data_IF_536555789530
#
_entry.id   IF_536555789530
#
_cell.length_a   1.000
_cell.length_b   1.000
_cell.length_c   1.000
_cell.angle_alpha   90.00
_cell.angle_beta   90.00
_cell.angle_gamma   90.00
#
_symmetry.space_group_name_H-M   'P 1'
#
loop_
_entity.id
_entity.type
_entity.pdbx_description
1 polymer ?
#
# COMPACT_ATOMS: atom_id res chain seq x y z
N UNK A 1 -25.33 1.34 8.08
CA UNK A 1 -24.72 2.38 6.32
C UNK A 1 -23.75 2.66 6.60
N UNK A 2 -22.26 2.10 5.76
CA UNK A 2 -21.40 2.40 6.11
C UNK A 2 -21.12 3.78 5.36
N UNK A 3 -20.35 4.65 6.44
CA UNK A 3 -19.91 6.36 6.38
C UNK A 3 -19.25 6.42 5.34
N UNK A 4 -18.67 5.36 5.37
CA UNK A 4 -17.55 5.10 4.16
C UNK A 4 -17.93 5.88 2.34
N UNK A 5 -18.75 5.79 2.51
CA UNK A 5 -19.32 6.69 0.47
C UNK A 5 -19.50 8.26 0.67
N UNK A 6 -19.15 9.04 2.34
CA UNK A 6 -19.60 10.53 1.87
C UNK A 6 -18.38 10.96 1.19
N UNK A 7 -17.11 10.53 1.10
CA UNK A 7 -16.49 11.78 0.20
C UNK A 7 -16.81 11.46 -1.32
N UNK A 8 -17.84 10.24 -1.37
CA UNK A 8 -18.22 10.55 -3.17
C UNK A 8 -19.83 11.51 -2.89
N UNK A 9 -20.43 11.90 -1.85
CA UNK A 9 -20.91 12.18 -1.87
C UNK A 9 -20.87 13.76 -1.42
N UNK A 10 -19.69 14.36 -1.66
CA UNK A 10 -19.44 15.76 -1.09
C UNK A 10 -19.86 15.87 -2.47
N UNK A 11 -20.73 17.31 -2.73
CA UNK A 11 -21.11 17.90 -3.68
C UNK A 11 -20.16 19.13 -3.59
N UNK A 12 -18.89 19.62 -3.08
CA UNK A 12 -18.09 20.96 -3.01
C UNK A 12 -16.80 20.63 -3.93
N UNK A 13 -16.59 19.61 -4.25
CA UNK A 13 -15.90 19.54 -5.39
C UNK A 13 -16.12 18.52 -6.86
N UNK A 14 -15.94 19.06 -8.30
CA UNK A 14 -16.40 18.53 -9.08
C UNK A 14 -15.74 16.53 -9.03
N UNK A 15 -16.74 15.70 -9.51
CA UNK A 15 -16.55 14.25 -9.38
C UNK A 15 -15.13 14.38 -10.17
N UNK A 16 -14.44 13.38 -9.47
CA UNK A 16 -12.89 12.99 -10.54
C UNK A 16 -13.20 12.17 -12.26
N UNK A 17 -14.05 11.90 -12.08
CA UNK A 17 -13.95 11.37 -13.19
C UNK A 17 -14.69 12.53 -14.83
N UNK A 18 -15.59 13.79 -13.78
CA UNK A 18 -15.72 14.60 -14.82
C UNK A 18 -14.32 15.28 -14.61
N UNK A 19 -13.35 15.09 -13.97
CA UNK A 19 -12.06 16.38 -14.03
C UNK A 19 -10.81 15.34 -14.65
N UNK A 20 -11.58 14.15 -15.46
CA UNK A 20 -10.65 13.53 -16.65
C UNK A 20 -10.63 13.77 -17.78
N UNK A 21 -9.94 14.33 -18.82
CA UNK A 21 -9.44 14.84 -19.99
C UNK A 21 -10.66 13.89 -21.18
N UNK A 22 -10.01 12.48 -20.96
CA UNK A 22 -10.79 11.36 -22.13
C UNK A 22 -11.07 10.57 -20.95
N UNK A 23 -12.67 9.86 -21.57
CA UNK A 23 -13.21 8.53 -21.54
C UNK A 23 -11.98 7.21 -21.45
N UNK A 24 -11.11 7.39 -22.44
CA UNK A 24 -9.97 5.86 -22.48
C UNK A 24 -9.25 6.13 -21.34
N UNK A 25 -9.29 7.03 -20.28
CA UNK A 25 -8.70 6.53 -18.82
C UNK A 25 -9.69 5.29 -17.88
N UNK A 26 -11.18 5.54 -18.19
CA UNK A 26 -12.02 4.82 -17.40
C UNK A 26 -11.33 2.98 -17.82
N UNK A 27 -10.68 2.74 -18.44
CA UNK A 27 -10.55 1.26 -19.21
C UNK A 27 -8.96 1.15 -18.13
N UNK A 28 -8.91 -0.43 -17.53
CA UNK A 28 -7.67 -0.66 -17.29
C UNK A 28 -6.80 -0.88 -18.44
N UNK A 29 -5.63 -1.11 -18.57
CA UNK A 29 -4.83 -1.73 -19.67
C UNK A 29 -5.01 -2.97 -19.75
N UNK A 30 -4.72 -3.45 -20.80
CA UNK A 30 -5.45 -5.24 -21.03
C UNK A 30 -4.41 -6.44 -20.35
N UNK A 31 -3.65 -5.49 -19.83
CA UNK A 31 -2.24 -6.41 -19.27
C UNK A 31 -1.86 -6.20 -18.07
N UNK A 32 -2.56 -6.88 -16.28
CA UNK A 32 -2.24 -6.65 -15.80
C UNK A 32 -0.84 -6.94 -15.35
N UNK A 33 0.05 -6.51 -14.58
CA UNK A 33 1.48 -6.50 -14.37
C UNK A 33 1.87 -6.71 -12.82
N UNK A 34 0.62 -6.38 -11.86
CA UNK A 34 1.12 -6.35 -10.69
C UNK A 34 0.03 -6.86 -9.94
N UNK A 35 0.11 -7.95 -9.20
CA UNK A 35 -1.14 -8.80 -8.56
C UNK A 35 -0.61 -8.37 -6.97
N UNK A 36 -1.16 -7.42 -6.28
CA UNK A 36 -1.62 -6.92 -4.88
C UNK A 36 -2.36 -7.30 -4.27
N UNK A 37 -1.79 -8.96 -2.92
CA UNK A 37 -2.60 -9.72 -2.59
C UNK A 37 -2.87 -8.89 -0.39
N UNK A 38 -3.71 -8.72 -0.45
CA UNK A 38 -4.40 -8.45 1.21
C UNK A 38 -4.53 -9.49 2.16
N UNK A 39 -3.82 -9.96 2.49
CA UNK A 39 -3.93 -11.42 3.15
C UNK A 39 -4.23 -11.22 4.31
N UNK A 40 -5.09 -9.71 4.52
CA UNK A 40 -5.58 -10.07 5.74
C UNK A 40 -5.83 -8.09 7.02
N UNK A 41 -6.59 -8.33 7.45
CA UNK A 41 -6.56 -6.79 8.61
C UNK A 41 -6.04 -7.34 9.65
N UNK A 42 -5.78 -8.36 10.47
CA UNK A 42 -5.09 -8.85 11.56
C UNK A 42 -4.05 -7.73 11.40
N UNK A 43 -3.71 -6.72 12.08
CA UNK A 43 -2.03 -6.19 12.81
C UNK A 43 -2.01 -5.85 13.96
N UNK A 44 -0.39 -5.85 14.12
CA UNK A 44 0.13 -5.65 16.15
C UNK A 44 -0.10 -3.99 16.29
N UNK A 45 -0.43 -3.27 15.00
CA UNK A 45 -0.58 -1.93 14.92
C UNK A 45 -1.63 -0.93 15.02
N UNK A 46 -2.54 -0.12 15.42
CA UNK A 46 -3.52 0.72 15.19
C UNK A 46 -3.31 2.39 14.75
N UNK A 47 -2.68 1.93 13.64
CA UNK A 47 -1.96 3.25 12.86
C UNK A 47 -2.84 4.55 12.34
N UNK A 48 -2.55 5.64 12.94
CA UNK A 48 -3.69 6.55 12.48
C UNK A 48 -4.05 7.12 11.04
N UNK A 49 -3.52 6.55 10.10
CA UNK A 49 -3.55 6.82 8.24
C UNK A 49 -3.72 5.32 7.71
N UNK A 50 -4.41 4.23 8.38
CA UNK A 50 -4.43 2.84 7.89
C UNK A 50 -5.61 3.33 7.30
N UNK A 51 -5.63 2.99 5.81
CA UNK A 51 -6.90 3.26 4.89
C UNK A 51 -7.59 1.87 4.90
N UNK A 52 -7.10 0.97 5.33
CA UNK A 52 -8.06 -0.85 5.47
C UNK A 52 -8.84 -0.53 6.76
N UNK A 53 -8.04 0.45 7.88
CA UNK A 53 -8.43 0.29 9.01
C UNK A 53 -8.12 -1.18 10.06
N UNK A 54 -6.87 -1.35 9.83
CA UNK A 54 -6.46 -2.57 9.91
C UNK A 54 -5.93 -2.25 11.65
N UNK A 55 -6.23 -3.73 12.78
CA UNK A 55 -5.82 -3.07 13.86
C UNK A 55 -6.10 -5.03 14.80
N UNK A 56 -5.40 -4.52 15.99
CA UNK A 56 -5.38 -6.17 16.71
C UNK A 56 -6.88 -7.02 16.82
N UNK A 57 -7.95 -6.44 16.92
CA UNK A 57 -9.27 -6.65 17.02
C UNK A 57 -9.72 -6.82 15.95
N UNK A 58 -8.97 -6.94 14.50
CA UNK A 58 -9.71 -7.53 13.35
C UNK A 58 -9.25 -9.10 13.44
N UNK A 59 -10.34 -9.73 12.48
CA UNK A 59 -10.29 -11.18 12.39
C UNK A 59 -10.42 -11.62 10.49
N UNK A 60 -10.71 -10.42 9.96
CA UNK A 60 -10.37 -11.05 8.57
C UNK A 60 -8.71 -11.29 8.38
N UNK A 61 -8.61 -12.66 7.98
CA UNK A 61 -7.55 -13.22 7.34
C UNK A 61 -7.67 -14.01 6.21
N UNK A 62 -6.64 -13.99 5.62
CA UNK A 62 -7.02 -14.67 4.31
C UNK A 62 -6.80 -16.41 4.09
N UNK A 63 -7.77 -17.31 3.93
CA UNK A 63 -7.25 -18.72 4.10
C UNK A 63 -6.25 -19.11 2.69
N UNK A 64 -5.70 -20.53 2.73
CA UNK A 64 -5.13 -21.12 2.33
C UNK A 64 -5.84 -21.07 0.66
N UNK A 65 -6.76 -21.76 0.75
CA UNK A 65 -7.45 -21.52 -0.93
C UNK A 65 -7.20 -20.51 -1.29
N UNK A 66 -7.62 -19.00 -1.12
CA UNK A 66 -7.62 -18.04 -2.09
C UNK A 66 -6.16 -17.78 -2.45
N UNK A 67 -5.61 -18.08 -1.38
CA UNK A 67 -3.69 -17.56 -1.82
C UNK A 67 -3.33 -18.93 -2.67
N UNK A 68 -3.96 -20.15 -2.69
CA UNK A 68 -3.27 -20.73 -3.79
C UNK A 68 -3.87 -20.37 -5.08
N UNK A 69 -5.64 -19.66 -5.34
CA UNK A 69 -5.56 -19.02 -6.49
C UNK A 69 -5.19 -17.69 -6.82
N UNK A 70 -4.31 -16.84 -6.06
CA UNK A 70 -3.75 -16.23 -6.13
C UNK A 70 -2.11 -16.68 -7.22
N UNK A 71 -1.68 -17.68 -6.39
CA UNK A 71 -0.57 -18.22 -6.83
C UNK A 71 -0.84 -18.91 -8.60
N UNK A 72 -2.35 -19.49 -8.62
CA UNK A 72 -2.48 -20.02 -9.45
C UNK A 72 -2.85 -18.54 -10.43
N UNK A 73 -3.22 -17.71 -10.34
CA UNK A 73 -3.39 -16.73 -11.11
C UNK A 73 -2.05 -15.55 -11.31
N UNK A 74 -1.05 -15.59 -10.94
CA UNK A 74 0.27 -14.97 -11.04
C UNK A 74 0.79 -16.06 -12.39
N UNK A 75 0.83 -17.46 -12.45
CA UNK A 75 1.16 -18.14 -12.98
C UNK A 75 0.71 -18.23 -14.38
N UNK A 76 -0.70 -18.11 -14.10
CA UNK A 76 -1.57 -18.05 -15.66
C UNK A 76 -1.85 -16.68 -16.39
N UNK A 77 -0.93 -16.05 -15.26
CA UNK A 77 -1.65 -14.68 -16.26
C UNK A 77 -0.24 -13.64 -16.54
N UNK A 78 0.95 -14.66 -16.11
CA UNK A 78 2.25 -14.09 -16.08
C UNK A 78 2.28 -12.83 -15.68
N UNK A 79 1.69 -12.51 -14.05
CA UNK A 79 2.27 -11.40 -13.68
C UNK A 79 3.69 -11.33 -13.34
N UNK A 80 4.11 -10.05 -13.28
CA UNK A 80 5.20 -9.90 -13.32
C UNK A 80 5.74 -9.78 -11.45
N UNK A 81 4.79 -9.05 -11.22
CA UNK A 81 5.25 -8.42 -9.40
C UNK A 81 4.31 -9.33 -8.85
N UNK A 82 4.11 -9.96 -7.24
CA UNK A 82 3.44 -9.92 -6.03
C UNK A 82 3.77 -9.08 -4.97
N UNK A 83 2.51 -7.95 -4.86
CA UNK A 83 2.91 -7.29 -3.94
C UNK A 83 1.73 -7.81 -2.56
N UNK A 84 2.64 -8.42 -1.69
CA UNK A 84 2.01 -9.41 -0.51
C UNK A 84 2.04 -7.44 0.95
N UNK A 85 0.63 -7.65 0.76
CA UNK A 85 0.31 -6.65 1.56
C UNK A 85 -1.11 -7.05 3.15
N UNK A 86 -1.51 -6.06 3.86
CA UNK A 86 -2.70 -6.25 4.45
C UNK A 86 -2.04 -5.57 5.73
N UNK A 87 -2.62 -6.14 6.91
CA UNK A 87 -2.33 -5.41 8.26
C UNK A 87 -1.07 -5.39 8.51
N UNK A 88 -0.76 -6.63 9.15
CA UNK A 88 0.72 -7.28 9.09
C UNK A 88 0.58 -8.82 8.70
N UNK A 89 1.29 -8.53 7.16
CA UNK A 89 1.16 -10.03 6.54
C UNK A 89 1.89 -11.38 7.37
N UNK A 90 2.37 -10.91 8.00
CA UNK A 90 3.23 -12.33 8.93
C UNK A 90 2.42 -12.93 10.18
N UNK A 91 1.35 -11.69 10.71
CA UNK A 91 0.47 -12.45 11.50
C UNK A 91 -0.70 -13.62 10.46
N UNK A 92 -0.75 -13.76 9.54
CA UNK A 92 -1.60 -14.90 8.49
C UNK A 92 -1.18 -16.02 8.76
N UNK A 93 -1.53 -17.07 8.94
CA UNK A 93 -1.16 -18.37 9.68
C UNK A 93 -0.22 -19.09 8.47
N UNK A 94 -1.11 -18.93 7.34
CA UNK A 94 -0.19 -19.54 6.37
C UNK A 94 0.40 -18.43 5.61
N UNK A 95 1.29 -17.33 5.79
CA UNK A 95 1.99 -16.55 5.15
C UNK A 95 3.37 -16.99 4.95
N UNK A 96 4.09 -17.76 5.60
CA UNK A 96 5.35 -17.93 5.35
C UNK A 96 5.41 -19.21 4.24
N UNK A 97 4.36 -20.16 3.98
CA UNK A 97 3.87 -21.03 3.40
C UNK A 97 3.54 -20.10 1.65
N UNK A 98 2.93 -18.89 1.78
CA UNK A 98 2.36 -18.20 0.89
C UNK A 98 3.54 -17.65 0.83
N UNK A 99 4.78 -17.15 1.12
CA UNK A 99 5.85 -16.28 0.81
C UNK A 99 6.79 -17.49 -0.56
N UNK A 100 7.23 -18.62 0.22
CA UNK A 100 7.82 -19.36 -0.15
C UNK A 100 7.15 -19.91 -1.61
N UNK A 101 5.99 -20.38 -1.62
CA UNK A 101 5.37 -20.49 -2.95
C UNK A 101 5.15 -19.42 -3.72
N UNK A 102 5.06 -18.23 -3.65
CA UNK A 102 5.47 -17.04 -4.27
C UNK A 102 6.64 -17.02 -4.94
N UNK A 103 7.40 -17.49 -4.44
CA UNK A 103 9.21 -17.32 -4.63
C UNK A 103 8.94 -18.63 -5.93
N UNK A 104 8.93 -19.46 -6.11
CA UNK A 104 8.31 -20.56 -6.54
C UNK A 104 7.82 -20.17 -8.20
N UNK A 105 7.14 -18.96 -8.43
CA UNK A 105 6.48 -18.47 -9.15
C UNK A 105 7.69 -17.82 -10.28
N UNK A 106 8.88 -17.59 -10.27
CA UNK A 106 9.61 -16.35 -10.82
C UNK A 106 8.78 -14.85 -10.47
N UNK A 107 8.18 -14.60 -10.62
CA UNK A 107 7.77 -13.60 -10.07
C UNK A 107 8.51 -12.67 -9.30
N UNK A 108 8.75 -11.13 -9.30
CA UNK A 108 9.31 -10.52 -8.33
C UNK A 108 8.33 -10.42 -7.13
N UNK A 109 8.61 -10.44 -5.73
CA UNK A 109 7.63 -10.41 -4.55
C UNK A 109 8.19 -9.83 -3.63
N UNK A 110 7.35 -8.87 -3.34
CA UNK A 110 7.28 -7.19 -2.60
C UNK A 110 6.51 -7.72 -1.68
N UNK A 111 7.26 -7.33 -0.16
CA UNK A 111 6.19 -7.80 1.16
C UNK A 111 6.20 -6.49 2.32
N UNK A 112 4.92 -5.72 2.47
CA UNK A 112 4.81 -3.98 2.79
C UNK A 112 5.15 -4.74 4.37
N UNK A 113 5.61 -4.52 5.14
CA UNK A 113 5.97 -4.77 6.64
C UNK A 113 5.88 -3.31 7.44
N UNK A 114 5.06 -3.38 8.70
CA UNK A 114 5.19 -2.54 9.56
C UNK A 114 6.60 -2.53 10.54
N UNK A 115 7.30 -3.34 10.11
CA UNK A 115 8.54 -3.66 10.36
C UNK A 115 8.47 -4.58 12.36
N UNK A 116 7.92 -3.81 12.89
CA UNK A 116 7.48 -4.23 14.39
C UNK A 116 6.77 -5.61 14.39
N UNK A 117 6.30 -6.08 13.59
CA UNK A 117 5.77 -7.54 13.87
C UNK A 117 7.16 -8.50 13.86
N UNK A 118 8.41 -7.70 13.18
CA UNK A 118 9.24 -8.80 13.31
C UNK A 118 10.10 -9.01 14.45
N UNK A 119 9.83 -8.09 15.65
CA UNK A 119 10.51 -8.06 16.69
C UNK A 119 9.04 -8.48 17.37
N UNK A 120 8.45 -9.27 17.52
CA UNK A 120 7.61 -10.07 18.19
C UNK A 120 8.09 -11.77 18.38
N UNK A 121 7.64 -12.06 19.52
CA UNK A 121 8.09 -13.85 19.78
C UNK A 121 7.34 -14.56 18.95
N UNK A 122 8.08 -15.38 18.23
CA UNK A 122 7.92 -16.22 17.22
C UNK A 122 8.13 -15.53 15.90
N UNK A 123 8.26 -14.62 15.60
CA UNK A 123 8.97 -13.63 14.40
C UNK A 123 10.14 -13.44 13.78
N UNK A 124 11.19 -13.48 15.17
CA UNK A 124 12.52 -13.12 14.29
C UNK A 124 13.37 -13.99 13.45
N UNK A 125 13.16 -14.95 13.32
CA UNK A 125 13.21 -15.85 12.03
C UNK A 125 13.46 -15.41 10.15
N UNK A 126 11.93 -14.31 10.57
CA UNK A 126 11.38 -13.08 9.65
C UNK A 126 12.33 -12.98 8.67
N UNK A 127 12.97 -12.32 9.32
CA UNK A 127 14.27 -11.15 8.51
C UNK A 127 15.34 -12.22 7.51
N UNK A 128 15.54 -13.29 7.96
CA UNK A 128 16.57 -14.17 7.95
C UNK A 128 15.51 -15.03 6.14
N UNK A 129 14.35 -15.27 6.30
CA UNK A 129 13.78 -15.98 5.83
C UNK A 129 13.36 -14.69 4.43
N UNK A 130 13.28 -13.82 4.65
CA UNK A 130 13.26 -12.54 3.39
C UNK A 130 14.58 -12.71 2.62
N UNK A 131 15.72 -12.22 3.77
CA UNK A 131 17.07 -12.35 2.81
C UNK A 131 17.53 -13.12 1.79
N UNK A 132 17.62 -14.76 2.43
CA UNK A 132 17.38 -15.85 1.94
C UNK A 132 16.43 -16.50 0.58
N UNK A 133 15.11 -15.52 0.52
CA UNK A 133 14.51 -15.60 -0.83
C UNK A 133 14.53 -14.02 -1.60
N UNK A 134 15.44 -13.41 -1.21
CA UNK A 134 15.18 -12.20 -1.81
C UNK A 134 14.36 -10.92 -2.09
N UNK A 135 13.21 -11.64 -1.05
CA UNK A 135 12.23 -10.53 -0.76
C UNK A 135 12.71 -8.71 -0.67
N UNK A 136 11.76 -8.73 -1.75
CA UNK A 136 11.86 -6.98 -1.88
C UNK A 136 10.94 -6.28 -0.91
N UNK A 137 11.75 -5.30 0.31
CA UNK A 137 10.96 -4.96 1.53
C UNK A 137 10.49 -3.27 1.36
N UNK A 138 9.43 -2.99 1.58
CA UNK A 138 8.87 -1.80 1.53
C UNK A 138 8.16 -1.53 3.14
N UNK A 139 9.00 -1.10 3.84
CA UNK A 139 8.28 -0.70 5.25
C UNK A 139 7.98 0.75 5.75
N UNK A 140 7.01 0.41 6.42
CA UNK A 140 6.53 2.12 6.64
C UNK A 140 7.20 2.69 8.03
N UNK A 141 7.90 4.14 7.43
CA UNK A 141 8.13 4.86 8.38
C UNK A 141 7.97 6.28 8.36
N UNK A 142 7.09 6.30 8.79
CA UNK A 142 6.14 7.90 8.68
C UNK A 142 7.05 9.08 8.74
N UNK A 143 7.74 9.32 9.12
CA UNK A 143 8.98 10.26 9.45
C UNK A 143 9.80 9.90 9.94
N UNK A 144 11.11 10.72 10.10
CA UNK A 144 12.34 9.96 10.81
C UNK A 144 12.52 10.88 12.21
N UNK A 145 11.52 11.12 12.87
CA UNK A 145 11.63 11.72 14.52
C UNK A 145 10.90 10.69 14.79
N UNK A 146 10.93 10.37 16.52
CA UNK A 146 10.46 9.58 17.26
C UNK A 146 8.74 10.35 17.08
N UNK A 147 8.63 11.50 17.34
CA UNK A 147 7.32 12.19 17.87
C UNK A 147 6.37 12.08 16.95
N UNK A 148 6.86 12.33 15.63
CA UNK A 148 6.11 12.58 14.57
C UNK A 148 5.75 10.94 13.95
N UNK A 149 6.10 10.19 13.83
CA UNK A 149 6.53 9.36 14.10
C UNK A 149 5.28 8.16 14.26
N UNK A 150 5.61 8.52 16.06
CA UNK A 150 4.58 7.62 17.32
C UNK A 150 3.47 8.28 17.46
N UNK A 151 3.47 9.29 16.79
CA UNK A 151 1.99 10.16 16.70
C UNK A 151 1.29 9.57 15.93
N UNK A 152 1.74 8.77 15.18
CA UNK A 152 1.08 8.47 13.70
C UNK A 152 0.50 6.96 13.71
N UNK A 153 1.70 5.89 14.62
CA UNK A 153 1.92 4.46 14.93
C UNK A 153 1.75 3.98 15.99
N UNK A 154 2.18 5.10 17.12
CA UNK A 154 1.76 4.48 18.76
C UNK A 154 3.51 4.78 19.11
N UNK A 155 3.25 5.25 20.80
CA UNK A 155 4.33 5.32 21.44
C UNK A 155 5.48 4.41 21.58
N UNK A 156 6.81 4.84 21.15
CA UNK A 156 8.26 3.87 21.16
C UNK A 156 8.32 3.10 19.38
N UNK A 157 6.88 3.37 18.86
CA UNK A 157 7.49 2.36 17.39
C UNK A 157 8.71 2.97 16.72
N UNK A 158 8.90 4.24 16.74
CA UNK A 158 9.75 4.78 16.12
C UNK A 158 11.25 3.98 16.53
N UNK A 159 11.80 3.69 17.93
CA UNK A 159 12.91 2.89 18.38
C UNK A 159 13.02 1.44 17.71
N UNK A 160 11.91 0.86 17.89
CA UNK A 160 11.91 -0.50 17.83
C UNK A 160 11.88 -0.81 16.15
N UNK A 161 11.42 0.32 15.15
CA UNK A 161 11.36 -0.03 13.72
C UNK A 161 12.93 0.37 12.99
N UNK A 162 14.05 1.65 14.33
CA UNK A 162 15.28 1.91 14.28
C UNK A 162 16.25 0.29 14.53
N UNK A 163 15.78 -0.05 15.30
CA UNK A 163 16.34 -1.64 15.83
C UNK A 163 16.71 -2.36 14.87
N UNK A 164 15.06 -2.57 14.37
CA UNK A 164 14.98 -3.25 12.91
C UNK A 164 15.35 -2.98 11.98
N UNK A 165 15.68 -1.99 11.61
CA UNK A 165 16.51 -0.96 10.24
C UNK A 165 17.62 -1.59 10.04
N UNK A 166 18.46 -1.64 11.36
CA UNK A 166 19.80 -1.74 11.91
C UNK A 166 19.99 -3.12 11.20
N UNK A 167 18.92 -3.92 11.66
CA UNK A 167 19.35 -5.83 11.69
C UNK A 167 19.04 -5.84 10.24
N UNK A 168 18.36 -5.42 9.58
CA UNK A 168 17.88 -5.79 8.30
C UNK A 168 19.01 -5.32 7.89
N UNK A 169 20.04 -4.03 7.65
CA UNK A 169 20.92 -3.28 7.42
C UNK A 169 22.42 -4.64 7.61
N UNK A 170 22.18 -5.10 8.78
CA UNK A 170 23.15 -6.30 9.10
C UNK A 170 23.25 -7.31 8.13
N UNK A 171 21.90 -7.58 7.89
CA UNK A 171 21.56 -9.04 6.50
C UNK A 171 22.00 -8.87 5.20
N UNK A 172 21.90 -7.19 4.82
CA UNK A 172 22.60 -6.66 3.45
C UNK A 172 21.53 -6.28 2.76
N UNK A 173 20.26 -5.68 3.54
CA UNK A 173 19.38 -4.83 2.97
C UNK A 173 19.82 -3.75 2.65
N UNK A 174 19.26 -2.76 1.64
CA UNK A 174 19.47 -1.38 1.37
C UNK A 174 21.13 -1.15 1.16
N UNK A 175 21.77 -1.89 1.09
CA UNK A 175 23.38 -1.79 0.36
C UNK A 175 23.68 -2.02 -1.18
N UNK A 176 22.38 -2.24 -1.75
CA UNK A 176 22.92 -2.80 -3.31
C UNK A 176 23.65 -3.80 -4.00
N UNK A 177 23.18 -4.81 -2.61
CA UNK A 177 23.76 -5.89 -2.99
C UNK A 177 22.28 -6.67 -3.44
N UNK A 178 20.98 -6.62 -3.79
CA UNK A 178 19.84 -7.08 -4.61
C UNK A 178 19.06 -7.51 -3.56
N UNK A 179 18.74 -6.95 -2.03
CA UNK A 179 18.44 -7.60 -1.24
C UNK A 179 17.74 -5.51 -0.78
N UNK A 180 16.41 -5.49 -1.51
CA UNK A 180 15.72 -3.49 -1.60
C UNK A 180 15.51 -3.78 -0.55
N UNK A 181 15.52 -2.58 0.63
CA UNK A 181 14.86 -1.92 1.42
C UNK A 181 14.22 -0.91 1.12
N UNK A 182 13.30 -0.47 0.56
CA UNK A 182 12.31 1.12 0.87
C UNK A 182 11.35 1.36 1.60
N UNK A 183 11.43 2.35 2.19
CA UNK A 183 10.74 3.31 3.30
C UNK A 183 9.68 3.92 2.51
N UNK A 184 8.15 3.96 3.48
CA UNK A 184 7.02 4.88 3.12
C UNK A 184 6.69 6.03 4.17
N UNK A 185 6.88 7.20 3.52
CA UNK A 185 6.43 8.62 3.89
C UNK A 185 5.00 8.33 3.88
N UNK A 186 4.19 8.82 5.07
CA UNK A 186 3.03 9.73 4.98
C UNK A 186 2.84 10.73 5.92
N UNK A 187 2.06 11.90 5.52
CA UNK A 187 2.06 13.10 6.30
C UNK A 187 0.96 12.91 7.26
N UNK A 188 1.58 13.00 7.94
CA UNK A 188 1.10 13.25 9.49
C UNK A 188 -0.55 14.09 9.66
N UNK A 189 -1.02 14.62 8.71
CA UNK A 189 -2.40 15.29 8.61
C UNK A 189 -2.88 15.31 7.16
N UNK A 190 -3.54 16.96 7.44
CA UNK A 190 -4.58 16.93 5.73
C UNK A 190 -3.45 17.78 5.21
N UNK A 191 -2.52 17.14 5.02
CA UNK A 191 -1.53 17.99 3.91
C UNK A 191 -0.74 17.28 3.08
N UNK A 192 -0.52 17.61 1.91
CA UNK A 192 0.12 16.77 0.86
C UNK A 192 1.73 16.74 1.29
N UNK A 193 2.35 15.28 0.53
CA UNK A 193 3.54 14.95 1.09
C UNK A 193 4.24 16.30 0.21
N UNK A 194 5.74 16.70 0.75
CA UNK A 194 6.71 17.53 -0.16
C UNK A 194 7.31 16.49 -1.31
N UNK A 195 7.88 17.36 -2.03
CA UNK A 195 8.69 16.45 -3.17
C UNK A 195 9.74 15.33 -2.45
N UNK A 196 9.21 13.89 -3.23
CA UNK A 196 9.77 12.44 -2.91
C UNK A 196 11.52 13.36 -2.92
N UNK A 197 12.32 13.70 -3.22
CA UNK A 197 13.73 13.75 -4.04
C UNK A 197 13.82 14.24 -2.68
N UNK A 198 13.10 15.12 -2.50
CA UNK A 198 13.52 16.61 -1.01
C UNK A 198 13.49 15.86 0.54
N UNK A 199 12.53 15.15 -0.18
CA UNK A 199 12.25 14.21 1.40
C UNK A 199 13.54 12.92 1.22
N UNK A 200 13.59 12.65 0.50
CA UNK A 200 14.49 11.33 0.86
C UNK A 200 15.76 11.75 1.03
N UNK A 201 16.55 12.83 0.39
CA UNK A 201 17.48 13.50 0.46
C UNK A 201 17.81 13.52 2.48
N UNK A 202 16.33 14.32 3.24
CA UNK A 202 16.44 14.35 4.79
C UNK A 202 16.49 12.95 5.03
N UNK A 203 15.39 11.75 4.62
CA UNK A 203 15.80 10.72 5.69
C UNK A 203 17.00 9.66 5.50
N UNK A 204 17.63 10.00 4.41
CA UNK A 204 19.28 9.81 4.05
C UNK A 204 20.24 10.15 4.94
N UNK A 205 20.00 12.07 4.98
CA UNK A 205 21.05 12.22 5.86
C UNK A 205 21.08 11.72 7.36
N UNK A 206 19.64 12.36 7.92
CA UNK A 206 19.37 12.12 9.26
C UNK A 206 19.23 10.03 9.98
N UNK A 207 18.86 9.28 8.71
CA UNK A 207 18.50 8.13 9.56
C UNK A 207 20.34 7.41 9.46
N UNK A 208 21.41 7.98 8.16
CA UNK A 208 22.68 7.29 8.35
C UNK A 208 23.45 8.53 9.33
N UNK A 209 23.23 9.81 9.62
CA UNK A 209 24.32 10.35 10.74
C UNK A 209 23.45 9.62 12.33
N UNK A 210 22.05 10.12 12.39
CA UNK A 210 21.94 9.24 13.66
C UNK A 210 22.00 8.04 14.03
N UNK A 211 21.38 6.89 13.22
CA UNK A 211 20.96 5.65 13.54
C UNK A 211 21.95 4.88 12.80
N UNK A 212 22.87 5.48 11.74
CA UNK A 212 23.80 4.37 10.68
C UNK A 212 22.92 3.21 9.50
N UNK A 213 21.23 3.61 9.42
CA UNK A 213 20.44 3.12 8.40
C UNK A 213 21.13 3.84 7.50
N UNK A 214 20.96 2.81 5.92
CA UNK A 214 21.06 2.94 4.57
C UNK A 214 19.75 2.37 4.63
N UNK A 215 19.15 3.28 3.18
CA UNK A 215 17.84 2.13 2.05
C UNK A 215 17.93 2.53 0.99
N UNK A 216 17.31 1.91 0.01
CA UNK A 216 16.99 2.11 -1.27
C UNK A 216 16.41 3.56 -1.84
N UNK A 217 15.29 3.75 -1.54
CA UNK A 217 14.40 4.15 -1.65
C UNK A 217 13.16 4.77 -0.61
N UNK A 218 12.55 6.03 -1.07
CA UNK A 218 11.63 6.42 -0.75
C UNK A 218 10.61 6.75 -1.09
N UNK A 219 9.42 6.35 -0.71
CA UNK A 219 8.41 6.16 -1.21
C UNK A 219 7.46 7.63 -0.76
N UNK A 220 6.86 8.18 -1.01
CA UNK A 220 6.05 9.10 -0.74
C UNK A 220 4.62 9.13 -1.04
N UNK A 221 3.80 8.84 0.24
CA UNK A 221 1.93 8.49 -0.32
C UNK A 221 1.58 9.55 0.27
N UNK A 222 0.72 10.10 -0.49
CA UNK A 222 -0.45 10.99 0.05
C UNK A 222 -1.98 10.37 0.91
N UNK A 223 -1.80 10.57 1.71
CA UNK A 223 -2.75 9.62 2.88
C UNK A 223 -4.29 10.18 1.76
N UNK A 224 -4.86 8.53 1.47
CA UNK A 224 -5.93 8.94 0.75
C UNK A 224 -7.23 8.76 2.12
N UNK A 225 -8.32 9.21 1.14
CA UNK A 225 -9.41 9.87 2.63
C UNK A 225 -10.53 8.98 2.89
N UNK A 226 -10.17 7.62 3.18
CA UNK A 226 -10.57 6.53 3.56
C UNK A 226 -10.18 5.85 4.47
N UNK A 227 -11.02 4.53 5.50
CA UNK A 227 -10.58 4.06 6.36
C UNK A 227 -10.26 5.15 7.78
N UNK A 228 -9.58 4.94 8.77
CA UNK A 228 -9.48 5.44 10.09
C UNK A 228 -8.47 6.96 9.36
N UNK A 229 -7.91 7.50 8.35
CA UNK A 229 -7.54 8.30 7.95
C UNK A 229 -9.06 9.45 7.82
N UNK A 230 -9.91 8.95 6.84
CA UNK A 230 -11.09 9.37 6.66
C UNK A 230 -12.24 10.11 8.28
N UNK A 231 -12.07 8.88 9.03
CA UNK A 231 -12.34 9.26 10.38
C UNK A 231 -11.55 10.50 11.08
N UNK A 232 -10.08 10.24 11.15
CA UNK A 232 -9.66 11.37 11.42
C UNK A 232 -10.22 12.81 11.11
N UNK A 233 -10.04 12.96 9.39
CA UNK A 233 -10.20 14.01 8.71
C UNK A 233 -12.11 14.55 9.17
N UNK A 234 -12.87 13.84 9.49
CA UNK A 234 -14.54 13.83 9.96
C UNK A 234 -14.32 14.44 11.06
N UNK A 235 -13.80 14.07 12.24
CA UNK A 235 -13.71 14.25 13.34
C UNK A 235 -13.04 16.02 13.45
N UNK A 236 -12.03 15.71 13.10
CA UNK A 236 -10.91 17.23 13.44
C UNK A 236 -11.69 17.95 12.21
N UNK A 237 -12.66 18.17 11.34
CA UNK A 237 -13.65 19.07 10.64
C UNK A 237 -12.57 19.46 9.40
N UNK A 238 -11.42 18.81 9.27
CA UNK A 238 -10.80 18.76 8.11
C UNK A 238 -10.90 18.37 6.63
N UNK A 239 -12.16 17.43 6.51
CA UNK A 239 -12.59 16.80 5.95
C UNK A 239 -12.64 17.53 3.87
N UNK A 240 -13.41 18.33 4.17
CA UNK A 240 -14.24 19.08 3.05
C UNK A 240 -12.46 20.31 2.71
N UNK A 241 -11.96 20.71 3.78
CA UNK A 241 -10.82 21.47 3.47
C UNK A 241 -9.98 20.53 2.77
N UNK A 242 -9.48 19.17 3.01
CA UNK A 242 -8.76 18.37 2.54
C UNK A 242 -9.19 18.07 0.78
N UNK A 243 -10.21 17.59 0.57
CA UNK A 243 -10.24 17.72 -0.61
C UNK A 243 -10.52 18.32 -1.13
N UNK A 244 -11.41 19.66 -1.65
CA UNK A 244 -10.79 21.07 -1.99
C UNK A 244 -8.91 21.14 -2.42
N UNK A 245 -8.11 20.51 -1.21
CA UNK A 245 -6.79 20.57 -1.22
C UNK A 245 -6.33 20.04 -2.51
N UNK A 246 -6.53 18.69 -2.48
CA UNK A 246 -6.53 17.73 -3.21
C UNK A 246 -6.94 17.94 -4.73
N UNK A 247 -8.18 18.50 -4.85
CA UNK A 247 -8.73 18.91 -6.18
C UNK A 247 -7.98 20.13 -6.79
N UNK A 248 -7.39 21.02 -5.92
CA UNK A 248 -6.85 22.10 -6.50
C UNK A 248 -5.37 21.88 -6.78
N UNK A 249 -4.86 20.14 -6.27
CA UNK A 249 -3.54 20.12 -6.58
C UNK A 249 -3.62 19.03 -7.42
N UNK A 250 -5.08 18.62 -8.01
CA UNK A 250 -5.06 17.91 -9.21
C UNK A 250 -3.77 17.87 -10.37
N UNK A 251 -3.04 16.68 -11.20
CA UNK A 251 -2.86 17.15 -11.94
C UNK A 251 -3.20 15.46 -13.12
N UNK A 252 -3.53 16.15 -13.99
CA UNK A 252 -3.78 15.50 -15.66
C UNK A 252 -2.77 14.24 -15.81
N UNK A 253 -1.41 14.84 -15.91
CA UNK A 253 -0.39 14.21 -16.15
C UNK A 253 -0.25 12.84 -15.58
N UNK A 254 -0.46 12.75 -14.28
CA UNK A 254 -0.18 11.92 -13.33
C UNK A 254 -1.26 10.89 -13.46
N UNK A 255 -2.47 10.91 -14.23
CA UNK A 255 -3.70 10.19 -14.55
C UNK A 255 -3.45 8.75 -15.19
N UNK A 256 -2.46 8.98 -16.40
CA UNK A 256 -1.80 7.85 -17.09
C UNK A 256 -0.76 6.72 -16.07
N UNK A 257 -0.15 7.37 -14.91
CA UNK A 257 0.76 6.32 -14.47
C UNK A 257 -0.12 5.96 -13.44
N UNK A 258 -1.32 6.20 -12.47
CA UNK A 258 -2.04 5.47 -11.67
C UNK A 258 -2.45 4.21 -11.37
N UNK A 259 -1.68 3.64 -10.22
CA UNK A 259 -1.69 2.08 -10.40
C UNK A 259 -2.45 1.12 -10.32
N UNK A 260 -3.79 1.73 -10.78
CA UNK A 260 -4.87 0.82 -11.13
C UNK A 260 -5.04 0.43 -12.27
N UNK A 261 -4.15 1.12 -13.32
CA UNK A 261 -4.19 0.87 -14.86
C UNK A 261 -3.31 -0.58 -14.99
N UNK A 262 -2.26 -0.69 -13.81
CA UNK A 262 -1.18 -1.70 -14.37
C UNK A 262 -1.45 -3.29 -13.12
N UNK A 263 -2.37 -2.53 -12.16
CA UNK A 263 -2.48 -3.74 -11.19
C UNK A 263 -3.77 -4.19 -10.75
N UNK A 264 -4.08 -5.63 -10.33
CA UNK A 264 -5.15 -6.02 -9.18
C UNK A 264 -5.00 -5.95 -8.04
N UNK A 265 -6.18 -5.84 -7.42
CA UNK A 265 -5.72 -6.03 -5.63
C UNK A 265 -6.88 -6.92 -5.14
N UNK A 266 -6.24 -7.97 -4.52
CA UNK A 266 -7.39 -9.27 -4.09
C UNK A 266 -7.17 -8.78 -2.70
N UNK A 267 -8.59 -8.83 -2.06
CA UNK A 267 -8.89 -9.03 -0.83
C UNK A 267 -8.58 -10.31 0.26
N UNK A 268 -8.75 -10.31 0.98
CA UNK A 268 -8.39 -11.75 2.17
C UNK A 268 -9.50 -12.74 1.69
N UNK A 269 -10.50 -12.56 1.46
CA UNK A 269 -11.81 -12.54 1.03
C UNK A 269 -11.85 -13.70 -1.03
N UNK A 270 -10.90 -13.02 -1.13
CA UNK A 270 -10.61 -13.49 -2.83
C UNK A 270 -11.04 -12.54 -3.74
N UNK A 271 -12.21 -11.48 -2.91
CA UNK A 271 -12.81 -10.23 -4.05
C UNK A 271 -11.55 -9.56 -4.90
N UNK A 272 -12.17 -9.03 -5.61
CA UNK A 272 -10.98 -8.22 -6.65
C UNK A 272 -11.43 -7.11 -6.44
N UNK A 273 -10.47 -6.30 -6.47
CA UNK A 273 -10.40 -4.41 -6.41
C UNK A 273 -9.36 -4.11 -7.55
N UNK A 274 -9.70 -2.62 -8.11
CA UNK A 274 -8.85 -2.17 -8.60
C UNK A 274 -7.61 -1.64 -8.28
N UNK A 275 -7.74 -1.31 -6.70
CA UNK A 275 -6.61 -1.18 -5.93
C UNK A 275 -6.91 -0.88 -4.52
N UNK A 276 -6.29 -0.62 -3.67
CA UNK A 276 -6.39 -1.03 -1.62
C UNK A 276 -7.19 -0.40 -1.41
N UNK A 277 -7.40 1.29 -1.80
CA UNK A 277 -8.39 2.36 -2.07
C UNK A 277 -9.82 2.16 -1.89
N UNK A 278 -9.79 0.95 -3.46
CA UNK A 278 -11.41 0.63 -3.81
C UNK A 278 -11.76 -0.45 -3.20
N UNK A 279 -10.44 -1.43 -2.18
CA UNK A 279 -11.14 -2.11 -1.34
C UNK A 279 -11.35 -1.76 0.02
N UNK A 280 -10.95 -0.66 0.59
CA UNK A 280 -11.13 -0.02 1.72
C UNK A 280 -12.50 0.46 1.93
N UNK A 281 -13.07 1.12 0.10
CA UNK A 281 -14.27 1.39 0.11
C UNK A 281 -15.71 0.56 0.14
N UNK A 282 -15.20 -0.77 -0.07
CA UNK A 282 -16.02 -1.60 -0.78
C UNK A 282 -16.12 -2.03 -2.00
N UNK A 283 -15.51 -1.39 -3.32
CA UNK A 283 -16.03 -1.09 -4.24
C UNK A 283 -14.76 -2.37 -5.06
N UNK A 284 -15.87 -3.15 -5.86
CA UNK A 284 -15.46 -5.23 -5.99
C UNK A 284 -15.81 -3.83 -7.59
N UNK A 285 -13.98 -4.97 -8.44
CA UNK A 285 -14.12 -4.23 -9.84
C UNK A 285 -15.43 -5.06 -10.12
N UNK A 286 -16.00 -4.81 -11.67
CA UNK A 286 -16.71 -4.21 -12.86
C UNK A 286 -16.77 -5.94 -13.31
N UNK A 287 -17.49 -6.89 -14.01
CA UNK A 287 -17.14 -8.16 -14.33
C UNK A 287 -16.99 -9.22 -13.61
N UNK A 288 -15.98 -9.87 -13.43
CA UNK A 288 -15.07 -10.85 -12.86
C UNK A 288 -14.47 -10.57 -11.36
N UNK A 289 -15.02 -10.86 -10.38
CA UNK A 289 -15.10 -10.45 -8.90
C UNK A 289 -14.21 -11.29 -8.10
N UNK A 290 -14.09 -12.41 -8.28
CA UNK A 290 -13.03 -13.39 -7.58
C UNK A 290 -11.73 -13.57 -8.26
N UNK A 291 -10.74 -14.08 -7.54
CA UNK A 291 -9.28 -14.41 -8.14
C UNK A 291 -9.25 -15.70 -8.45
N UNK A 292 -10.62 -16.46 -8.42
CA UNK A 292 -10.31 -17.96 -8.72
C UNK A 292 -10.73 -17.82 -10.06
N UNK A 293 -12.31 -17.31 -9.94
CA UNK A 293 -12.64 -16.92 -11.59
C UNK A 293 -11.70 -16.18 -12.55
N UNK A 294 -11.09 -15.18 -11.94
CA UNK A 294 -10.42 -14.43 -13.03
C UNK A 294 -8.95 -14.93 -12.86
N UNK A 295 -8.38 -16.19 -12.39
CA UNK A 295 -7.15 -16.96 -12.76
C UNK A 295 -7.47 -17.54 -13.73
N UNK A 296 -8.63 -17.74 -14.66
CA UNK A 296 -9.09 -19.17 -15.35
C UNK A 296 -10.02 -17.96 -16.55
N UNK A 297 -10.34 -17.28 -15.93
CA UNK A 297 -10.98 -16.33 -17.44
C UNK A 297 -10.47 -15.83 -18.75
N UNK A 298 -10.70 -15.49 -19.54
CA UNK A 298 -9.98 -14.83 -20.94
C UNK A 298 -9.89 -13.17 -19.96
N UNK A 299 -9.05 -12.83 -20.96
CA UNK A 299 -8.33 -11.31 -20.80
C UNK A 299 -9.22 -10.77 -21.26
N UNK A 300 -9.91 -9.61 -20.34
CA UNK A 300 -10.89 -8.51 -20.99
C UNK A 300 -10.64 -7.50 -20.16
N UNK A 301 -10.78 -5.94 -21.25
CA UNK A 301 -10.57 -4.98 -20.48
C UNK A 301 -11.71 -4.85 -19.88
N UNK A 302 -11.35 -4.11 -18.52
CA UNK A 302 -12.35 -3.85 -17.97
C UNK A 302 -12.62 -1.92 -17.65
N UNK A 303 -13.71 -1.63 -16.70
CA UNK A 303 -13.63 -0.05 -16.68
C UNK A 303 -12.99 -0.34 -15.08
N UNK A 304 -12.40 1.17 -15.33
CA UNK A 304 -11.52 1.05 -13.76
C UNK A 304 -13.03 1.60 -12.94
N UNK A 305 -13.31 1.54 -11.51
CA UNK A 305 -13.86 2.19 -10.73
C UNK A 305 -12.77 3.63 -10.38
N UNK A 306 -13.54 4.74 -10.74
CA UNK A 306 -13.11 6.03 -10.25
C UNK A 306 -13.91 6.68 -9.28
N UNK A 307 -13.26 7.39 -7.79
CA UNK A 307 -14.10 8.12 -7.63
C UNK A 307 -13.42 9.73 -7.01
N UNK A 308 -14.02 10.53 -6.15
CA UNK A 308 -13.23 11.66 -5.41
C UNK A 308 -12.07 11.18 -4.39
N UNK A 309 -12.06 9.90 -4.34
CA UNK A 309 -11.02 9.18 -3.53
C UNK A 309 -9.68 9.56 -4.50
N UNK A 310 -9.71 9.34 -5.85
CA UNK A 310 -8.64 9.21 -6.98
C UNK A 310 -7.44 10.39 -6.91
N UNK A 311 -8.73 11.55 -6.27
CA UNK A 311 -7.87 12.65 -6.46
C UNK A 311 -6.38 12.63 -5.46
N UNK A 312 -6.08 12.44 -4.22
CA UNK A 312 -5.26 11.77 -4.27
C UNK A 312 -4.20 10.83 -4.42
N UNK A 313 -4.63 10.06 -5.60
CA UNK A 313 -3.20 9.26 -6.20
C UNK A 313 -2.65 10.35 -7.47
N UNK A 314 -3.56 11.25 -7.77
CA UNK A 314 -3.21 12.34 -8.64
C UNK A 314 -2.91 13.48 -8.36
N UNK A 315 -3.01 14.17 -7.26
CA UNK A 315 -2.54 15.43 -6.53
C UNK A 315 -1.12 16.07 -6.54
N UNK A 316 -0.22 16.71 -7.00
CA UNK A 316 0.61 17.20 -7.13
C UNK A 316 1.66 16.38 -8.01
N UNK A 317 2.81 15.73 -7.52
CA UNK A 317 3.04 14.52 -8.39
C UNK A 317 2.55 13.50 -8.59
N UNK A 318 1.66 12.93 -7.99
CA UNK A 318 1.11 12.18 -8.04
C UNK A 318 1.41 11.27 -6.75
N UNK A 319 0.46 10.18 -6.64
CA UNK A 319 0.90 8.87 -5.37
C UNK A 319 0.60 7.93 -5.95
N UNK A 320 1.38 6.49 -5.84
CA UNK A 320 0.95 5.32 -5.91
C UNK A 320 1.66 4.64 -4.70
N UNK A 321 1.53 3.05 -4.49
CA UNK A 321 1.90 2.23 -3.63
C UNK A 321 3.28 2.28 -3.85
N UNK A 322 4.27 2.53 -5.15
CA UNK A 322 5.62 3.03 -4.78
C UNK A 322 6.08 4.40 -5.14
N UNK A 323 5.26 4.98 -4.36
CA UNK A 323 6.00 6.92 -4.80
C UNK A 323 5.18 7.64 -5.64
N UNK A 324 5.93 8.46 -5.72
CA UNK A 324 5.29 9.86 -6.53
C UNK A 324 5.18 8.89 -8.20
N UNK A 325 4.01 9.52 -8.53
CA UNK A 325 4.29 9.19 -10.45
C UNK A 325 4.80 9.89 -11.53
N UNK A 326 5.83 10.91 -11.18
CA UNK A 326 6.80 11.53 -12.02
C UNK A 326 8.07 11.03 -12.45
#
# INVERSE_FOLDING_TARGET
MNNLYRVEQLNIIPHFIDSIPDMKWNHSMSQIEVLQVNVGRLCNLKCRHCHLSCGPDRKEIMGREVMENCISAVNKRGIKLLDITGGAPELNPNFRWFLLESCNTGARVIVRSNMVILDEPGFEDIPKLYANNGIELICSLPYYSSNDNDRQRGTGIFDRSVSILRNLNKLGYGKGGGLKLNLVYNPGGAFLPPSQAALENDYRGRLKQQHGIVFDNLYTITNNPTGRFYEFLQNSGNLDGYMKRLFNSFNPATVERIMCRSQISVGWDGMLYDCDFNQALGWEVLGIKTIGEWANAPSEERPIRFGNHCYACTAGSGSSCSGSNE
#
